data_IF_304446441379
#
_entry.id   IF_304446441379
#
_cell.length_a   1.000
_cell.length_b   1.000
_cell.length_c   1.000
_cell.angle_alpha   90.00
_cell.angle_beta   90.00
_cell.angle_gamma   90.00
#
_symmetry.space_group_name_H-M   'P 1'
#
loop_
_entity.id
_entity.type
_entity.pdbx_description
1 polymer ?
#
# COMPACT_ATOMS: atom_id res chain seq x y z
N UNK A 1 5.78 18.12 -21.43
CA UNK A 1 6.00 18.13 -20.54
C UNK A 1 7.25 18.46 -19.80
N UNK A 2 7.52 19.47 -18.40
CA UNK A 2 8.95 19.32 -18.10
C UNK A 2 8.77 18.78 -16.84
N UNK A 3 9.89 17.87 -16.19
CA UNK A 3 9.73 16.81 -14.99
C UNK A 3 11.46 17.51 -14.46
N UNK A 4 11.61 17.95 -12.98
CA UNK A 4 12.73 18.36 -12.44
C UNK A 4 12.66 17.73 -11.49
N UNK A 5 14.06 16.94 -11.20
CA UNK A 5 14.43 16.00 -10.11
C UNK A 5 14.97 16.50 -9.13
N UNK A 6 14.51 16.41 -8.13
CA UNK A 6 15.39 16.68 -6.40
C UNK A 6 16.00 15.79 -5.78
N UNK A 7 17.01 15.23 -5.47
CA UNK A 7 17.09 14.20 -4.67
C UNK A 7 17.33 15.15 -2.78
N UNK A 8 16.59 14.48 -2.38
CA UNK A 8 15.89 14.82 -1.02
C UNK A 8 16.43 13.92 -0.09
N UNK A 9 16.50 12.66 -0.15
CA UNK A 9 18.03 12.17 0.54
C UNK A 9 18.59 10.76 -0.70
N UNK A 10 18.98 10.01 0.17
CA UNK A 10 19.40 8.60 -0.27
C UNK A 10 18.45 7.67 -0.68
N UNK A 11 18.15 7.53 -1.19
CA UNK A 11 16.99 7.13 -1.90
C UNK A 11 15.37 7.32 -2.26
N UNK A 12 15.20 9.12 -1.82
CA UNK A 12 13.67 9.35 -1.94
C UNK A 12 14.03 10.99 -2.98
N UNK A 13 13.44 10.17 -4.10
CA UNK A 13 13.49 11.29 -5.24
C UNK A 13 12.47 12.16 -5.33
N UNK A 14 12.48 13.76 -5.07
CA UNK A 14 11.24 14.56 -5.50
C UNK A 14 11.08 14.98 -7.04
N UNK A 15 10.16 14.02 -7.23
CA UNK A 15 9.71 15.03 -8.86
C UNK A 15 9.14 16.47 -8.94
N UNK A 16 9.18 17.28 -9.30
CA UNK A 16 8.46 18.25 -9.58
C UNK A 16 8.16 18.38 -11.07
N UNK A 17 6.84 18.36 -11.17
CA UNK A 17 6.42 17.73 -12.75
C UNK A 17 5.53 18.96 -13.26
N UNK A 18 5.91 19.59 -14.27
CA UNK A 18 4.95 20.57 -14.64
C UNK A 18 4.74 20.20 -16.23
N UNK A 19 2.94 20.10 -15.63
CA UNK A 19 2.08 19.75 -16.85
C UNK A 19 1.52 20.85 -17.98
N UNK A 20 1.12 21.20 -19.40
CA UNK A 20 1.47 22.00 -19.66
C UNK A 20 -0.59 22.55 -19.60
N UNK A 21 -0.81 23.60 -19.74
CA UNK A 21 -2.58 24.02 -19.24
C UNK A 21 -3.21 23.87 -20.31
N UNK A 22 -3.37 23.33 -21.51
CA UNK A 22 -3.83 22.39 -22.52
C UNK A 22 -4.37 21.05 -22.20
N UNK A 23 -3.37 20.48 -21.24
CA UNK A 23 -3.51 18.97 -21.13
C UNK A 23 -4.82 18.89 -19.34
N UNK A 24 -4.13 20.46 -18.62
CA UNK A 24 -5.06 20.37 -17.42
C UNK A 24 -6.17 20.82 -17.81
N UNK A 25 -6.38 21.52 -18.60
CA UNK A 25 -7.90 21.71 -18.88
C UNK A 25 -8.40 20.80 -19.66
N UNK A 26 -8.30 20.03 -20.72
CA UNK A 26 -8.84 18.71 -20.92
C UNK A 26 -8.97 17.56 -20.02
N UNK A 27 -8.16 17.45 -18.84
CA UNK A 27 -8.01 16.49 -17.86
C UNK A 27 -9.49 16.84 -16.98
N UNK A 28 -9.31 18.09 -16.69
CA UNK A 28 -10.67 19.11 -16.37
C UNK A 28 -11.77 18.59 -17.03
N UNK A 29 -12.26 18.86 -18.51
CA UNK A 29 -13.02 18.68 -19.10
C UNK A 29 -13.41 17.59 -18.87
N UNK A 30 -12.58 16.23 -19.06
CA UNK A 30 -12.85 14.94 -18.94
C UNK A 30 -13.61 14.59 -17.83
N UNK A 31 -12.98 15.72 -16.28
CA UNK A 31 -13.81 14.70 -14.73
C UNK A 31 -15.38 15.91 -14.98
N UNK A 32 -15.26 16.42 -15.44
CA UNK A 32 -16.84 17.48 -15.31
C UNK A 32 -17.71 16.24 -16.20
N UNK A 33 -17.43 15.84 -17.29
CA UNK A 33 -18.05 14.70 -17.72
C UNK A 33 -18.17 13.69 -16.92
N UNK A 34 -17.25 13.54 -16.37
CA UNK A 34 -17.67 11.81 -15.91
C UNK A 34 -18.03 11.84 -14.49
N UNK A 35 -17.96 12.91 -13.92
CA UNK A 35 -19.15 13.47 -12.65
C UNK A 35 -20.63 13.74 -13.62
N UNK A 36 -21.11 14.19 -14.42
CA UNK A 36 -21.75 14.66 -14.67
C UNK A 36 -22.99 12.90 -15.14
N UNK A 37 -21.90 11.92 -15.65
CA UNK A 37 -22.75 10.72 -15.56
C UNK A 37 -22.90 10.12 -14.22
N UNK A 38 -22.33 10.13 -13.01
CA UNK A 38 -22.93 9.35 -11.57
C UNK A 38 -24.01 10.94 -10.89
N UNK A 39 -23.19 12.26 -10.72
CA UNK A 39 -24.11 12.82 -10.25
C UNK A 39 -25.70 13.12 -10.44
N UNK A 40 -26.57 13.37 -9.99
CA UNK A 40 -28.17 13.53 -10.20
C UNK A 40 -28.35 15.12 -10.54
N UNK A 41 -28.19 15.64 -11.18
CA UNK A 41 -28.68 17.11 -11.27
C UNK A 41 -30.32 17.23 -11.41
N UNK A 42 -30.98 18.16 -10.74
CA UNK A 42 -32.54 18.13 -11.35
C UNK A 42 -32.44 19.11 -12.21
N UNK A 43 -33.11 18.69 -13.08
CA UNK A 43 -33.80 19.00 -14.08
C UNK A 43 -33.01 18.85 -15.66
N UNK A 44 -32.00 17.80 -15.73
CA UNK A 44 -31.37 17.00 -16.56
C UNK A 44 -31.11 15.61 -16.44
N UNK A 45 -30.84 15.28 -17.61
CA UNK A 45 -30.90 13.22 -17.78
C UNK A 45 -29.17 13.57 -17.52
N UNK A 46 -28.49 12.36 -16.55
CA UNK A 46 -27.51 11.80 -16.82
C UNK A 46 -26.78 12.23 -17.94
N UNK A 47 -24.87 13.02 -17.41
CA UNK A 47 -24.63 13.13 -18.47
C UNK A 47 -24.52 13.97 -19.66
N UNK A 48 -26.10 14.41 -19.47
CA UNK A 48 -26.55 15.77 -20.43
C UNK A 48 -26.37 17.32 -20.34
N UNK A 49 -26.40 17.58 -18.52
CA UNK A 49 -26.19 18.77 -17.51
C UNK A 49 -24.60 19.45 -18.30
N UNK A 50 -24.89 20.96 -18.45
CA UNK A 50 -24.14 21.66 -18.92
C UNK A 50 -22.40 22.04 -18.06
N UNK A 51 -21.76 22.15 -18.35
CA UNK A 51 -20.51 22.55 -17.47
C UNK A 51 -21.06 23.36 -16.07
N UNK A 52 -20.97 24.60 -16.85
CA UNK A 52 -21.42 25.12 -15.85
C UNK A 52 -22.68 25.25 -14.59
N UNK A 53 -23.74 24.13 -14.79
CA UNK A 53 -25.32 23.57 -13.85
C UNK A 53 -23.89 22.63 -13.47
N UNK A 54 -22.71 21.58 -13.87
CA UNK A 54 -22.14 20.93 -12.68
C UNK A 54 -21.27 21.38 -11.83
N UNK A 55 -20.78 22.39 -12.54
CA UNK A 55 -19.63 23.29 -11.20
C UNK A 55 -20.23 23.62 -10.25
N UNK A 56 -21.75 24.20 -10.44
CA UNK A 56 -22.43 25.10 -9.56
C UNK A 56 -22.84 23.87 -8.20
N UNK A 57 -23.09 22.77 -8.85
CA UNK A 57 -24.22 21.97 -8.16
C UNK A 57 -22.71 20.96 -7.14
N UNK A 58 -21.74 20.77 -7.98
CA UNK A 58 -20.99 19.54 -7.32
C UNK A 58 -19.50 20.29 -6.57
N UNK A 59 -18.99 21.58 -7.53
CA UNK A 59 -18.07 22.69 -6.61
C UNK A 59 -17.28 21.99 -7.72
N UNK A 60 -16.09 23.55 -7.86
CA UNK A 60 -14.92 23.47 -8.67
C UNK A 60 -13.65 22.62 -7.96
N UNK A 61 -13.93 22.62 -6.92
CA UNK A 61 -12.81 22.13 -6.30
C UNK A 61 -13.11 20.56 -6.55
N UNK A 62 -14.23 20.07 -5.84
CA UNK A 62 -14.40 18.61 -6.21
C UNK A 62 -14.02 17.92 -7.50
N UNK A 63 -14.10 18.91 -8.69
CA UNK A 63 -13.94 18.75 -9.88
C UNK A 63 -11.95 18.63 -10.15
N UNK A 64 -11.51 19.46 -9.50
CA UNK A 64 -10.59 19.54 -9.59
C UNK A 64 -9.83 18.61 -9.60
N UNK A 65 -10.16 18.03 -8.34
CA UNK A 65 -9.66 17.11 -7.22
C UNK A 65 -9.89 16.03 -8.04
N UNK A 66 -10.87 15.44 -8.68
CA UNK A 66 -11.29 14.10 -9.40
C UNK A 66 -10.12 14.24 -11.35
N UNK A 67 -10.14 15.63 -11.63
CA UNK A 67 -9.30 16.09 -12.91
C UNK A 67 -8.09 15.57 -12.29
N UNK A 68 -7.30 15.65 -11.09
CA UNK A 68 -5.81 15.39 -10.78
C UNK A 68 -5.96 14.19 -10.33
N UNK A 69 -7.17 13.33 -10.00
CA UNK A 69 -7.16 12.00 -9.39
C UNK A 69 -6.47 10.97 -10.96
N UNK A 70 -7.81 11.54 -11.89
CA UNK A 70 -7.54 11.02 -13.10
C UNK A 70 -5.98 10.97 -14.05
N UNK A 71 -5.32 12.26 -13.94
CA UNK A 71 -4.44 12.90 -14.83
C UNK A 71 -2.65 12.24 -14.13
N UNK A 72 -2.98 12.54 -12.87
CA UNK A 72 -1.83 11.89 -11.98
C UNK A 72 -1.10 10.45 -12.62
N UNK A 73 -1.75 9.52 -12.56
CA UNK A 73 -1.22 8.00 -12.84
C UNK A 73 -0.23 7.86 -14.06
N UNK A 74 -0.67 8.59 -15.05
CA UNK A 74 -0.87 8.77 -16.74
C UNK A 74 0.73 9.34 -16.88
N UNK A 75 0.36 11.20 -15.52
CA UNK A 75 1.91 12.08 -15.35
C UNK A 75 2.62 11.64 -14.94
N UNK A 76 2.49 10.89 -13.48
CA UNK A 76 3.76 10.10 -13.13
C UNK A 76 4.51 9.00 -13.43
N UNK A 77 3.81 7.93 -14.36
CA UNK A 77 4.12 6.95 -14.88
C UNK A 77 5.19 7.63 -16.03
N UNK A 78 4.36 8.43 -16.71
CA UNK A 78 5.53 8.82 -18.14
C UNK A 78 6.96 9.26 -17.57
N UNK A 79 6.64 10.10 -16.53
CA UNK A 79 7.98 10.85 -15.77
C UNK A 79 8.63 9.80 -15.21
N UNK A 80 8.21 9.05 -14.79
CA UNK A 80 9.29 7.92 -13.88
C UNK A 80 10.00 7.16 -15.26
N UNK A 81 9.10 7.12 -16.56
CA UNK A 81 9.63 6.31 -17.36
C UNK A 81 10.53 6.94 -18.41
N UNK A 82 10.42 8.71 -18.43
CA UNK A 82 11.54 9.25 -18.98
C UNK A 82 12.82 9.21 -18.36
N UNK A 83 12.90 9.53 -17.21
CA UNK A 83 13.93 9.70 -16.21
C UNK A 83 14.81 7.57 -15.43
N UNK A 84 13.98 7.27 -16.58
CA UNK A 84 14.61 5.88 -15.74
C UNK A 84 14.21 5.08 -14.57
N UNK A 85 13.59 5.85 -13.97
CA UNK A 85 13.55 5.64 -12.47
C UNK A 85 13.05 3.97 -11.95
N UNK A 86 13.96 3.45 -11.27
CA UNK A 86 13.40 2.04 -10.77
C UNK A 86 12.85 2.29 -9.19
N UNK A 87 11.27 2.25 -9.45
CA UNK A 87 10.73 2.84 -7.80
C UNK A 87 9.89 1.58 -7.40
N UNK A 88 10.58 1.33 -6.10
CA UNK A 88 10.04 0.40 -5.13
C UNK A 88 8.65 0.67 -4.31
N UNK A 89 8.18 1.97 -4.34
CA UNK A 89 6.90 1.99 -3.92
C UNK A 89 5.91 3.14 -4.40
N UNK A 90 4.86 2.88 -4.08
CA UNK A 90 3.93 3.94 -4.72
C UNK A 90 4.11 5.17 -4.48
N UNK A 91 4.00 5.96 -5.75
CA UNK A 91 4.46 7.47 -5.35
C UNK A 91 3.65 7.99 -4.89
N UNK A 92 3.74 8.80 -4.10
CA UNK A 92 2.64 10.19 -3.47
C UNK A 92 2.86 11.39 -3.40
N UNK A 93 1.54 12.30 -3.56
CA UNK A 93 1.70 13.74 -3.94
C UNK A 93 2.14 14.40 -2.76
N UNK A 94 2.97 15.01 -2.55
CA UNK A 94 3.13 16.09 -1.48
C UNK A 94 2.50 17.61 -1.65
N UNK A 95 2.04 17.81 -2.62
CA UNK A 95 1.71 19.21 -3.07
C UNK A 95 1.40 19.19 -4.75
N UNK A 96 0.48 20.06 -4.97
CA UNK A 96 -0.05 20.45 -6.13
C UNK A 96 -0.72 21.73 -6.51
N UNK A 97 -0.41 22.65 -7.33
CA UNK A 97 -1.48 23.62 -7.57
C UNK A 97 -2.34 23.58 -8.74
N UNK A 98 -3.33 23.59 -9.27
CA UNK A 98 -3.80 23.72 -9.91
C UNK A 98 -4.90 25.08 -10.56
N UNK A 99 -4.70 25.26 -10.94
CA UNK A 99 -5.02 26.88 -11.65
C UNK A 99 -5.87 26.46 -13.02
N UNK A 100 -7.22 26.93 -13.71
CA UNK A 100 -7.56 26.43 -14.44
C UNK A 100 -6.87 27.94 -16.09
N UNK A 101 -6.35 27.34 -16.92
CA UNK A 101 -5.57 28.09 -17.66
C UNK A 101 -4.23 28.49 -17.30
N UNK A 102 -3.65 27.79 -16.04
CA UNK A 102 -2.27 27.86 -16.02
C UNK A 102 -1.69 26.58 -16.58
N UNK A 103 -0.57 26.45 -16.32
CA UNK A 103 0.43 24.99 -16.37
C UNK A 103 -0.29 24.35 -14.65
N UNK A 104 -0.13 23.49 -14.75
CA UNK A 104 -0.17 22.34 -13.39
C UNK A 104 0.95 22.38 -12.77
N UNK A 105 1.39 22.38 -11.81
CA UNK A 105 2.82 21.88 -11.15
C UNK A 105 2.36 21.47 -9.84
N UNK A 106 3.03 19.81 -9.49
CA UNK A 106 2.80 18.45 -8.72
C UNK A 106 4.03 18.76 -8.28
N UNK A 107 4.40 18.16 -7.26
CA UNK A 107 5.32 17.41 -6.61
C UNK A 107 4.84 16.48 -6.12
N UNK A 108 5.70 15.11 -6.47
CA UNK A 108 5.36 13.88 -6.27
C UNK A 108 6.55 13.35 -5.31
N UNK A 109 7.26 12.56 -4.56
CA UNK A 109 7.91 12.19 -3.58
C UNK A 109 7.95 10.16 -4.40
N UNK A 110 9.39 9.95 -4.25
CA UNK A 110 9.11 8.69 -5.44
C UNK A 110 10.50 8.09 -4.40
N UNK A 111 10.18 6.90 -4.27
CA UNK A 111 11.45 6.07 -3.33
C UNK A 111 12.06 4.90 -4.34
N UNK A 112 13.19 5.60 -4.67
CA UNK A 112 13.96 4.19 -5.24
C UNK A 112 15.20 3.35 -4.83
N UNK A 113 15.07 2.66 -6.01
CA UNK A 113 16.17 1.08 -5.09
C UNK A 113 17.63 1.74 -5.48
N UNK A 114 18.23 1.51 -3.86
CA UNK A 114 19.51 2.33 -3.48
C UNK A 114 21.06 1.28 -4.14
N UNK A 115 21.49 2.26 -5.03
CA UNK A 115 22.34 1.44 -5.55
C UNK A 115 23.55 1.13 -4.80
N UNK A 116 23.78 -0.50 -4.87
CA UNK A 116 24.62 -1.28 -3.93
C UNK A 116 25.77 -1.22 -4.34
N UNK A 117 26.95 -0.98 -3.79
CA UNK A 117 28.15 -1.14 -3.92
C UNK A 117 28.34 -2.74 -3.29
N UNK A 118 28.47 -3.72 -3.37
CA UNK A 118 29.20 -4.35 -2.51
C UNK A 118 31.05 -4.14 -1.97
N UNK A 119 31.23 -4.45 -0.91
CA UNK A 119 32.55 -4.65 -0.35
C UNK A 119 33.18 -5.82 -0.51
N UNK A 120 34.29 -6.18 0.07
CA UNK A 120 34.84 -7.85 0.06
C UNK A 120 34.17 -8.35 0.62
N UNK A 121 33.48 -9.33 0.06
CA UNK A 121 32.40 -10.37 0.74
C UNK A 121 33.00 -11.95 -0.15
N UNK A 122 34.33 -12.00 -0.44
CA UNK A 122 34.93 -13.46 -0.59
C UNK A 122 35.89 -13.70 0.37
N UNK A 123 35.77 -14.77 1.15
CA UNK A 123 36.71 -14.98 2.15
C UNK A 123 36.40 -14.62 3.48
N UNK A 124 35.35 -14.34 4.01
CA UNK A 124 34.53 -14.12 5.09
C UNK A 124 34.85 -15.36 6.05
N UNK A 125 35.15 -15.43 7.17
CA UNK A 125 35.36 -16.57 7.70
C UNK A 125 34.97 -16.17 8.72
N UNK A 126 33.15 -16.70 8.93
CA UNK A 126 32.69 -16.51 10.03
C UNK A 126 32.40 -18.03 11.19
N UNK A 127 32.90 -17.98 12.37
CA UNK A 127 33.10 -19.14 13.70
C UNK A 127 31.82 -18.67 14.20
N UNK A 128 31.01 -19.95 13.83
CA UNK A 128 29.89 -20.11 14.24
C UNK A 128 29.80 -20.57 15.83
N UNK A 129 29.32 -20.73 16.68
CA UNK A 129 29.26 -20.92 18.28
C UNK A 129 28.42 -21.97 18.05
N UNK A 130 29.06 -23.23 18.36
CA UNK A 130 27.87 -24.58 18.69
C UNK A 130 26.93 -24.32 19.47
N UNK A 131 25.87 -23.52 19.77
CA UNK A 131 25.21 -23.68 21.16
C UNK A 131 24.21 -25.02 21.07
N UNK A 132 24.54 -26.19 21.96
CA UNK A 132 23.87 -27.26 22.38
C UNK A 132 22.64 -27.18 23.09
N UNK A 133 21.57 -27.77 21.93
CA UNK A 133 20.43 -27.61 22.40
C UNK A 133 19.83 -28.02 23.95
N UNK A 134 19.77 -26.74 24.54
CA UNK A 134 18.98 -27.34 25.67
C UNK A 134 18.23 -28.08 26.37
N UNK A 135 18.51 -29.27 27.26
CA UNK A 135 17.33 -30.12 27.63
C UNK A 135 15.75 -29.70 27.80
N UNK A 136 15.76 -28.11 27.91
CA UNK A 136 14.23 -27.50 28.32
C UNK A 136 14.06 -27.27 26.76
N UNK A 137 14.76 -26.67 25.42
CA UNK A 137 14.12 -26.48 24.29
C UNK A 137 13.99 -27.85 23.88
N UNK A 138 14.30 -29.18 23.63
CA UNK A 138 14.20 -30.13 23.51
C UNK A 138 13.04 -30.69 24.17
N UNK A 139 12.48 -30.75 25.27
CA UNK A 139 11.35 -31.07 25.93
C UNK A 139 9.80 -30.32 25.48
N UNK A 140 10.63 -28.67 25.17
CA UNK A 140 9.64 -27.93 24.99
C UNK A 140 8.61 -28.30 23.09
N UNK A 141 10.01 -28.57 22.57
CA UNK A 141 9.68 -29.68 21.45
C UNK A 141 8.94 -30.25 21.06
N UNK A 142 9.18 -31.35 21.82
CA UNK A 142 8.51 -32.34 22.07
C UNK A 142 6.96 -32.14 22.31
N UNK A 143 6.97 -31.63 23.67
CA UNK A 143 5.51 -31.10 24.07
C UNK A 143 4.44 -30.62 22.57
N UNK A 144 5.40 -29.75 21.97
CA UNK A 144 4.68 -29.32 20.73
C UNK A 144 4.22 -30.48 20.16
N UNK A 145 5.00 -30.88 19.68
CA UNK A 145 4.79 -32.70 18.84
C UNK A 145 3.58 -33.37 19.62
N UNK A 146 3.24 -33.58 20.49
CA UNK A 146 2.55 -34.22 21.76
C UNK A 146 1.22 -33.30 21.41
N UNK A 147 1.32 -32.36 21.77
CA UNK A 147 0.26 -31.71 21.80
C UNK A 147 -0.37 -31.67 20.14
N UNK A 148 0.19 -31.88 18.98
CA UNK A 148 -0.11 -32.00 17.47
C UNK A 148 -0.94 -33.00 17.03
N UNK A 149 -0.29 -34.36 17.80
CA UNK A 149 -0.65 -35.45 17.44
C UNK A 149 -2.16 -35.85 18.53
N UNK A 150 -2.13 -35.20 19.92
CA UNK A 150 -3.05 -35.49 20.63
C UNK A 150 -4.40 -35.51 20.43
N UNK A 151 -5.46 -36.51 20.29
CA UNK A 151 -6.46 -36.44 20.07
C UNK A 151 -7.72 -36.00 21.78
N UNK A 152 -8.55 -35.21 21.01
CA UNK A 152 -9.69 -35.02 22.48
C UNK A 152 -10.40 -36.13 22.86
N UNK A 153 -10.03 -37.02 23.85
CA UNK A 153 -11.34 -37.87 23.72
C UNK A 153 -12.39 -37.15 25.03
N UNK A 154 -13.20 -36.92 24.82
CA UNK A 154 -14.85 -36.76 25.26
C UNK A 154 -14.61 -37.52 27.20
N UNK A 155 -14.51 -36.84 27.71
CA UNK A 155 -14.87 -37.58 29.39
C UNK A 155 -16.04 -37.54 29.81
N UNK A 156 -17.04 -38.24 30.25
CA UNK A 156 -18.73 -38.00 30.02
C UNK A 156 -18.81 -38.21 31.79
N UNK A 157 -17.63 -38.29 32.73
CA UNK A 157 -17.72 -38.45 33.82
C UNK A 157 -17.85 -37.45 34.54
N UNK A 158 -19.16 -36.64 35.45
CA UNK A 158 -19.54 -36.15 35.58
C UNK A 158 -18.65 -35.32 37.00
N UNK A 159 -17.60 -36.46 37.53
CA UNK A 159 -16.97 -35.89 39.11
C UNK A 159 -15.80 -35.19 38.45
N UNK A 160 -15.27 -35.67 37.17
CA UNK A 160 -13.74 -34.96 36.92
C UNK A 160 -14.27 -33.61 35.94
N UNK A 161 -14.97 -33.56 35.42
CA UNK A 161 -15.87 -32.12 35.10
C UNK A 161 -15.88 -30.83 36.03
N UNK A 162 -16.32 -31.43 37.01
CA UNK A 162 -15.82 -29.83 38.32
C UNK A 162 -14.76 -29.52 38.95
N UNK A 163 -13.78 -30.37 38.81
CA UNK A 163 -12.46 -30.09 39.21
C UNK A 163 -11.71 -29.30 38.20
N UNK A 164 -11.94 -29.34 37.19
CA UNK A 164 -10.51 -29.17 35.66
C UNK A 164 -11.26 -28.08 35.23
N UNK A 165 -11.97 -27.60 35.56
CA UNK A 165 -12.50 -25.92 34.84
C UNK A 165 -11.57 -25.46 34.57
N UNK A 166 -10.32 -25.07 35.48
CA UNK A 166 -9.51 -24.42 34.95
C UNK A 166 -7.75 -24.61 34.61
N UNK A 167 -7.94 -26.23 33.79
CA UNK A 167 -7.05 -26.81 32.82
C UNK A 167 -7.91 -27.98 31.78
N UNK A 168 -8.61 -26.70 30.61
CA UNK A 168 -9.59 -27.49 30.45
C UNK A 168 -9.03 -27.56 28.74
N UNK A 169 -7.37 -27.96 28.95
CA UNK A 169 -6.83 -28.71 27.46
C UNK A 169 -5.82 -29.94 28.06
N UNK A 170 -6.17 -30.90 28.99
CA UNK A 170 -5.46 -32.15 29.18
C UNK A 170 -5.52 -32.92 27.26
N UNK A 171 -4.99 -32.80 26.83
CA UNK A 171 -4.96 -33.95 25.71
C UNK A 171 -4.16 -35.16 26.57
N UNK A 172 -4.56 -36.11 26.50
CA UNK A 172 -3.94 -37.30 27.02
C UNK A 172 -3.52 -38.41 25.70
N UNK A 173 -2.70 -38.54 25.57
CA UNK A 173 -2.09 -39.33 24.69
C UNK A 173 -2.40 -41.14 25.03
N UNK A 174 -2.92 -41.84 24.32
CA UNK A 174 -3.37 -43.34 24.11
C UNK A 174 -1.57 -43.75 25.23
N UNK A 175 -1.56 -44.49 26.68
CA UNK A 175 -0.69 -45.13 27.01
C UNK A 175 -1.11 -46.30 26.00
N UNK A 176 0.63 -46.91 25.10
CA UNK A 176 0.17 -47.98 24.34
C UNK A 176 0.91 -48.91 25.52
N UNK A 177 0.01 -49.90 25.49
CA UNK A 177 0.91 -51.32 26.45
C UNK A 177 1.05 -51.88 25.52
#
# INVERSE_FOLDING_TARGET
MKVTLENEKENVVKLNITVPAVEATNAYNLAVRRISQYVNIDGFRKGKAPRQVVETQVGKERIKQEAIENLMPKVINDAINENNLDVITQPYITSYDFELGKDLSVSVHVETRPEVKLGEYKGLSVEVEDTPVSDEAFNKALENIQNQYAEEKMVLDRKSTRLNSSHSRASRMPSSA
#
